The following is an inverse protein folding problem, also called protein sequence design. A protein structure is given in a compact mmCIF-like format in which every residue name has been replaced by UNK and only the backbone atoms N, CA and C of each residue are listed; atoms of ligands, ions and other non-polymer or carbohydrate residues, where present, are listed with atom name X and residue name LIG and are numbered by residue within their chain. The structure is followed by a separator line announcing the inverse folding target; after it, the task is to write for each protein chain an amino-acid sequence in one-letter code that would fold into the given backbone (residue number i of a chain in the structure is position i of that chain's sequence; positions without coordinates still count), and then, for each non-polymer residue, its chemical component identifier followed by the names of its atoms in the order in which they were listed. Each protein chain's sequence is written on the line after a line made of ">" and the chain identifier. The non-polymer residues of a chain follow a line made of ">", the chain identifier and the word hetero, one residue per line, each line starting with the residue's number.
data_IF_775648583617
#
_entry.id   IF_775648583617
#
_cell.length_a   1.000
_cell.length_b   1.000
_cell.length_c   1.000
_cell.angle_alpha   90.00
_cell.angle_beta   90.00
_cell.angle_gamma   90.00
#
_symmetry.space_group_name_H-M   'P 1'
#
loop_
_entity.id
_entity.type
_entity.pdbx_description
1 polymer ?
#
# COMPACT_ATOMS: atom_id res chain seq x y z
N UNK A 1 -15.23 4.49 107.12
CA UNK A 1 -13.67 4.61 107.68
C UNK A 1 -12.78 3.39 106.86
N UNK A 2 -11.68 3.79 106.15
CA UNK A 2 -11.34 5.19 105.56
C UNK A 2 -11.63 5.18 104.15
N UNK A 3 -11.68 6.62 103.76
CA UNK A 3 -10.22 7.68 103.58
C UNK A 3 -9.26 6.99 102.27
N UNK A 4 -9.36 7.19 100.76
CA UNK A 4 -8.50 8.20 99.80
C UNK A 4 -8.97 8.42 98.67
N UNK A 5 -8.93 10.16 98.30
CA UNK A 5 -8.56 10.90 96.99
C UNK A 5 -7.58 11.50 96.78
N UNK A 6 -7.26 10.84 94.87
CA UNK A 6 -6.83 12.06 94.22
C UNK A 6 -5.47 11.77 94.02
N UNK A 7 -4.23 11.74 92.86
CA UNK A 7 -4.76 12.49 91.51
C UNK A 7 -3.47 12.62 91.04
N UNK A 8 -3.61 13.01 89.65
CA UNK A 8 -2.50 13.55 88.60
C UNK A 8 -2.36 11.50 87.63
N UNK A 9 -2.24 12.27 86.09
CA UNK A 9 -1.50 12.51 85.13
C UNK A 9 -1.02 11.58 84.45
N UNK A 10 -0.76 11.76 82.97
CA UNK A 10 -0.43 12.81 81.91
C UNK A 10 -0.93 11.77 80.90
N UNK A 11 -0.71 12.69 79.53
CA UNK A 11 -1.55 12.49 78.43
C UNK A 11 -0.62 11.33 77.77
N UNK A 12 -1.89 10.68 76.74
CA UNK A 12 -0.79 9.32 75.71
C UNK A 12 -1.76 9.21 74.96
N UNK A 13 -2.61 9.94 73.88
CA UNK A 13 -2.85 9.73 72.54
C UNK A 13 -1.40 9.54 71.82
N UNK A 14 -1.06 8.75 70.79
CA UNK A 14 -1.51 8.03 69.42
C UNK A 14 -1.31 6.48 69.32
N UNK A 15 -1.59 5.94 68.83
CA UNK A 15 -0.98 5.74 66.91
C UNK A 15 -2.03 4.70 66.13
N UNK A 16 -2.83 5.26 65.64
CA UNK A 16 -2.98 4.28 64.76
C UNK A 16 -2.09 3.41 63.96
N UNK A 17 -2.35 2.18 63.39
CA UNK A 17 -0.84 1.15 63.05
C UNK A 17 -1.22 1.79 61.70
N UNK A 18 -0.68 2.57 60.71
CA UNK A 18 -0.54 3.29 59.85
C UNK A 18 0.50 2.83 59.41
N UNK A 19 1.23 1.74 58.63
CA UNK A 19 2.88 1.58 58.92
C UNK A 19 2.66 0.17 57.41
N UNK A 20 2.61 1.15 56.03
CA UNK A 20 3.11 0.56 54.86
C UNK A 20 3.09 -1.07 54.46
N UNK A 21 2.00 -1.07 53.67
CA UNK A 21 2.17 -1.69 52.56
C UNK A 21 3.25 -0.99 51.35
N UNK A 22 4.47 -1.10 51.60
CA UNK A 22 5.46 -1.37 50.55
C UNK A 22 4.55 -1.76 49.17
N UNK A 23 3.84 -1.91 48.60
CA UNK A 23 3.43 -2.35 47.15
C UNK A 23 4.65 -2.07 46.73
N UNK A 24 6.18 -2.89 46.31
CA UNK A 24 6.79 -2.48 45.38
C UNK A 24 6.24 -2.19 44.54
N UNK A 25 6.41 -0.73 44.09
CA UNK A 25 5.97 -0.12 42.44
C UNK A 25 5.69 -0.84 41.88
N UNK A 26 4.60 -1.05 41.21
CA UNK A 26 4.00 -1.43 40.10
C UNK A 26 4.29 -0.70 39.21
N UNK A 27 6.03 -1.63 38.84
CA UNK A 27 6.42 -0.83 37.41
C UNK A 27 5.79 -0.54 36.03
N UNK A 28 4.95 0.94 36.70
CA UNK A 28 4.32 1.53 35.48
C UNK A 28 4.66 0.75 34.11
N UNK A 29 3.87 -0.27 33.46
CA UNK A 29 3.79 -0.84 31.58
C UNK A 29 3.70 0.28 30.87
N UNK A 30 4.66 1.06 30.95
CA UNK A 30 4.45 2.00 29.49
C UNK A 30 4.67 1.54 28.32
N UNK A 31 3.39 2.02 26.70
CA UNK A 31 3.75 1.68 25.73
C UNK A 31 4.06 3.04 24.80
N UNK A 32 4.45 2.25 23.70
CA UNK A 32 4.71 3.55 22.82
C UNK A 32 4.08 3.20 21.64
N UNK A 33 3.10 4.00 20.74
CA UNK A 33 2.40 4.29 19.38
C UNK A 33 3.08 5.06 18.01
N UNK A 34 2.57 4.57 17.22
CA UNK A 34 2.39 5.16 16.01
C UNK A 34 2.00 5.44 15.44
N UNK A 35 1.25 6.44 14.93
CA UNK A 35 0.72 7.18 13.48
C UNK A 35 0.87 7.58 12.17
N UNK A 36 0.82 6.50 11.32
CA UNK A 36 0.29 6.07 10.85
C UNK A 36 1.08 4.99 11.08
N UNK A 37 0.05 3.40 11.45
CA UNK A 37 0.57 2.25 11.71
C UNK A 37 1.28 1.51 10.32
N UNK A 38 1.46 1.62 9.18
CA UNK A 38 1.89 1.20 7.81
C UNK A 38 1.57 2.55 7.12
N UNK A 39 2.51 2.49 6.59
CA UNK A 39 2.65 3.55 5.28
C UNK A 39 3.51 3.39 4.16
N UNK A 40 2.78 4.28 2.85
CA UNK A 40 3.69 3.43 1.01
C UNK A 40 3.05 5.51 0.91
N UNK A 41 4.42 5.49 0.36
CA UNK A 41 4.59 6.32 -0.35
C UNK A 41 5.16 6.51 -1.55
N UNK A 42 4.88 7.53 -2.41
CA UNK A 42 5.87 7.49 -4.05
C UNK A 42 7.43 7.66 -3.74
N UNK A 43 8.00 7.37 -4.63
CA UNK A 43 9.53 7.90 -4.71
C UNK A 43 9.67 9.39 -4.28
N UNK A 44 10.48 9.71 -3.01
CA UNK A 44 10.83 11.11 -2.81
C UNK A 44 9.99 11.47 -1.80
N UNK A 45 8.36 11.07 -1.34
CA UNK A 45 7.99 12.02 -0.83
C UNK A 45 7.86 12.07 0.68
N UNK A 46 7.22 13.12 1.03
CA UNK A 46 7.64 13.48 2.61
C UNK A 46 6.27 13.31 3.31
N UNK A 47 6.25 12.68 4.55
CA UNK A 47 5.06 12.39 5.23
C UNK A 47 5.03 12.65 6.69
N UNK A 48 4.49 12.51 7.22
CA UNK A 48 3.77 12.92 9.21
C UNK A 48 3.73 11.87 9.91
N UNK A 49 4.97 11.67 10.76
CA UNK A 49 4.68 10.99 11.75
C UNK A 49 4.67 10.89 12.88
N UNK A 50 3.43 10.28 13.82
CA UNK A 50 2.95 10.37 15.37
C UNK A 50 3.87 9.74 15.93
N UNK A 51 4.52 10.17 16.86
CA UNK A 51 5.34 8.85 18.14
C UNK A 51 4.24 9.50 19.62
N UNK A 52 3.97 8.27 19.98
CA UNK A 52 3.10 9.12 21.20
C UNK A 52 3.54 7.50 22.29
N UNK A 53 3.28 8.17 24.01
CA UNK A 53 3.42 7.39 25.11
C UNK A 53 2.40 7.22 25.61
N UNK A 54 2.09 5.78 26.22
CA UNK A 54 0.99 5.77 27.47
C UNK A 54 2.08 6.55 29.03
N UNK A 55 3.40 6.87 28.90
CA UNK A 55 3.79 7.27 30.37
C UNK A 55 3.62 8.73 30.04
N UNK A 56 3.14 8.85 31.59
CA UNK A 56 2.39 10.32 32.15
C UNK A 56 3.35 11.85 31.67
N UNK A 57 4.73 11.17 31.70
CA UNK A 57 6.02 11.98 32.14
C UNK A 57 7.14 10.98 31.68
N UNK A 58 7.84 10.94 30.52
CA UNK A 58 8.33 10.58 29.68
C UNK A 58 9.83 11.63 30.28
N UNK A 59 11.22 10.71 30.31
CA UNK A 59 12.21 11.27 30.61
C UNK A 59 12.74 11.81 29.64
N UNK A 60 12.73 11.08 28.14
CA UNK A 60 13.25 11.26 26.73
C UNK A 60 12.61 10.34 26.08
N UNK A 61 12.74 11.14 24.68
CA UNK A 61 11.68 10.53 23.52
C UNK A 61 12.45 11.02 22.26
N UNK A 62 11.84 10.31 21.28
CA UNK A 62 12.50 10.59 19.93
C UNK A 62 12.27 10.03 18.33
N UNK A 63 12.33 10.48 17.61
CA UNK A 63 12.03 9.31 16.34
C UNK A 63 13.46 8.86 15.86
N UNK A 64 14.21 7.75 15.32
CA UNK A 64 14.90 7.41 14.71
C UNK A 64 15.24 7.16 13.36
N UNK A 65 15.64 7.26 12.35
CA UNK A 65 15.46 6.74 11.09
C UNK A 65 17.12 7.41 10.00
N UNK A 66 17.52 6.72 9.18
CA UNK A 66 18.60 7.56 8.60
C UNK A 66 18.30 8.47 7.25
N UNK A 67 16.85 8.72 7.49
CA UNK A 67 16.03 9.93 6.63
C UNK A 67 16.54 11.14 7.11
N UNK A 68 15.64 12.25 6.28
CA UNK A 68 15.76 13.49 6.59
C UNK A 68 14.35 13.50 7.53
N UNK A 69 14.71 14.21 8.64
CA UNK A 69 13.37 14.28 9.81
C UNK A 69 13.68 16.06 10.24
N UNK A 70 12.31 15.93 10.58
CA UNK A 70 12.01 17.58 11.15
C UNK A 70 10.50 17.47 12.68
N UNK A 71 11.34 18.02 13.83
CA UNK A 71 10.24 18.15 14.61
C UNK A 71 9.45 19.20 14.63
N UNK A 72 8.13 18.96 13.92
CA UNK A 72 6.88 20.04 13.65
C UNK A 72 6.01 20.60 14.95
N UNK A 73 5.42 19.52 15.48
CA UNK A 73 5.08 19.44 17.09
C UNK A 73 5.49 18.70 17.90
N UNK A 74 4.78 18.84 19.57
CA UNK A 74 5.24 18.18 20.31
C UNK A 74 3.77 18.57 21.69
N UNK A 75 3.92 17.43 22.37
CA UNK A 75 3.49 18.11 23.56
C UNK A 75 4.51 16.32 24.69
N UNK A 76 3.71 16.71 25.96
CA UNK A 76 4.66 15.76 27.20
C UNK A 76 4.92 14.49 26.69
N UNK A 77 3.48 13.43 26.23
CA UNK A 77 3.73 12.39 25.59
C UNK A 77 3.45 11.88 24.11
N UNK A 78 3.84 12.96 23.40
CA UNK A 78 3.49 12.96 22.05
C UNK A 78 4.51 13.81 21.15
N UNK A 79 5.02 13.24 20.40
CA UNK A 79 5.47 13.97 19.13
C UNK A 79 5.85 13.72 17.66
N UNK A 80 5.53 15.23 16.83
CA UNK A 80 4.81 15.13 15.09
C UNK A 80 6.30 15.03 14.73
N UNK A 81 6.47 14.46 13.96
CA UNK A 81 7.91 14.60 13.08
C UNK A 81 7.33 14.68 11.50
N UNK A 82 7.90 15.50 10.13
CA UNK A 82 8.20 15.49 9.06
C UNK A 82 9.25 14.49 9.02
N UNK A 83 9.09 13.61 7.67
CA UNK A 83 10.09 12.54 7.46
C UNK A 83 10.10 12.36 6.41
N UNK A 84 11.46 13.11 5.46
CA UNK A 84 10.96 13.40 3.75
C UNK A 84 12.36 12.86 3.10
N UNK A 85 12.45 12.63 1.66
CA UNK A 85 13.07 12.19 0.95
C UNK A 85 13.15 10.65 1.14
N UNK A 86 11.81 9.97 1.27
CA UNK A 86 11.88 8.50 0.82
C UNK A 86 12.20 8.05 -0.07
N UNK A 87 12.64 7.04 -0.23
CA UNK A 87 13.88 6.71 -2.08
C UNK A 87 13.20 5.29 -2.17
N UNK A 88 13.48 4.16 -0.99
CA UNK A 88 13.40 2.92 -0.61
C UNK A 88 12.82 2.66 0.73
N UNK A 89 12.29 1.83 0.39
CA UNK A 89 11.40 0.69 1.99
C UNK A 89 12.85 1.19 2.60
N UNK A 90 11.83 0.88 4.30
CA UNK A 90 12.87 1.35 5.17
C UNK A 90 11.83 1.31 6.58
N UNK A 91 12.87 1.38 7.50
CA UNK A 91 12.01 1.25 8.80
C UNK A 91 12.56 2.36 9.74
N UNK A 92 11.26 3.10 10.31
CA UNK A 92 11.42 3.87 11.30
C UNK A 92 11.33 3.35 12.88
N UNK A 93 11.54 4.23 13.55
CA UNK A 93 11.60 3.81 14.89
C UNK A 93 11.35 5.28 15.79
N UNK A 94 10.12 5.10 16.65
CA UNK A 94 9.85 6.03 17.67
C UNK A 94 10.41 5.00 19.03
N UNK A 95 11.07 5.85 19.61
CA UNK A 95 10.93 5.48 21.37
C UNK A 95 10.96 6.72 21.88
N UNK A 96 10.49 5.71 23.65
CA UNK A 96 10.51 6.68 24.61
C UNK A 96 10.61 5.88 26.04
N UNK A 97 11.61 6.82 26.82
CA UNK A 97 12.27 6.14 28.32
C UNK A 97 11.07 7.35 29.02
N UNK A 98 11.00 5.90 29.97
CA UNK A 98 9.78 6.34 30.94
C UNK A 98 10.35 5.54 32.49
N UNK A 99 10.94 6.16 33.29
CA UNK A 99 11.49 5.99 34.82
C UNK A 99 12.79 4.96 34.11
N UNK A 100 13.57 5.71 33.04
CA UNK A 100 14.96 5.16 32.88
C UNK A 100 14.30 3.63 32.19
N UNK A 101 13.21 3.28 31.53
CA UNK A 101 13.18 2.09 31.02
C UNK A 101 12.90 2.58 29.80
N UNK A 102 13.65 2.12 28.70
CA UNK A 102 13.30 2.63 27.33
C UNK A 102 12.66 1.52 26.60
N UNK A 103 11.33 1.94 25.66
CA UNK A 103 10.61 1.24 24.57
C UNK A 103 10.21 1.82 23.06
N UNK A 104 10.34 0.49 22.41
CA UNK A 104 10.56 1.16 20.44
C UNK A 104 9.27 0.65 20.16
N UNK A 105 9.01 1.39 19.34
CA UNK A 105 7.46 1.09 18.68
C UNK A 105 8.41 1.52 16.61
N UNK A 106 8.44 0.22 15.80
CA UNK A 106 8.68 0.80 14.71
C UNK A 106 7.31 0.72 13.57
N UNK A 107 7.60 1.54 12.59
CA UNK A 107 7.04 1.43 11.47
C UNK A 107 7.99 1.07 9.94
N UNK A 108 7.01 0.20 9.30
CA UNK A 108 7.55 -0.31 8.11
C UNK A 108 6.97 0.58 7.21
N UNK A 109 8.18 1.36 6.08
CA UNK A 109 7.55 2.73 5.14
C UNK A 109 7.52 1.72 4.06
N UNK A 110 6.81 1.56 3.12
CA UNK A 110 7.01 1.25 1.59
C UNK A 110 6.92 2.05 0.75
N UNK A 111 7.92 1.68 -0.58
CA UNK A 111 7.65 2.93 -1.88
C UNK A 111 6.56 2.26 -2.86
N UNK A 112 6.25 2.71 -3.30
CA UNK A 112 5.37 2.43 -4.38
C UNK A 112 5.55 3.09 -5.55
N UNK A 113 5.20 2.78 -7.13
CA UNK A 113 5.19 3.19 -8.17
C UNK A 113 4.07 2.90 -8.58
N UNK A 114 3.38 4.12 -9.18
CA UNK A 114 1.74 3.42 -9.85
C UNK A 114 1.71 3.04 -11.45
N UNK A 115 0.73 2.08 -11.97
CA UNK A 115 0.67 1.89 -13.06
C UNK A 115 0.04 3.32 -14.13
N UNK A 116 0.94 4.25 -14.38
CA UNK A 116 1.38 5.55 -15.14
C UNK A 116 0.91 5.29 -16.44
N UNK A 117 1.00 4.19 -16.78
CA UNK A 117 1.47 3.55 -18.30
C UNK A 117 0.74 2.49 -18.18
N UNK A 118 -0.40 2.04 -18.91
CA UNK A 118 -1.19 0.80 -19.38
C UNK A 118 -0.78 0.56 -21.20
N UNK A 119 -0.31 -0.79 -21.73
CA UNK A 119 -0.68 -0.56 -22.79
C UNK A 119 -0.75 -1.75 -23.42
N UNK A 120 -1.49 -1.99 -24.52
CA UNK A 120 -2.23 -3.20 -25.05
C UNK A 120 -1.50 -3.01 -26.13
N UNK A 121 -1.62 -4.59 -26.71
CA UNK A 121 -1.30 -4.50 -28.45
C UNK A 121 -2.40 -5.74 -28.70
N UNK A 122 -3.30 -6.01 -29.86
CA UNK A 122 -3.67 -6.95 -30.34
C UNK A 122 -2.96 -7.66 -31.84
N UNK A 123 -2.59 -8.85 -32.05
CA UNK A 123 -2.39 -9.61 -32.52
C UNK A 123 -2.40 -10.49 -33.14
N UNK A 124 -3.22 -10.84 -34.70
CA UNK A 124 -3.08 -9.96 -35.48
C UNK A 124 -4.12 -8.51 -34.77
N UNK A 125 -4.59 -7.61 -35.47
CA UNK A 125 -5.74 -7.10 -35.63
C UNK A 125 -6.48 -7.01 -36.33
N UNK A 126 -6.71 -8.18 -37.23
CA UNK A 126 -7.94 -8.45 -38.11
C UNK A 126 -7.18 -10.03 -38.41
N UNK A 127 -8.74 -10.33 -38.20
CA UNK A 127 -8.49 -12.08 -37.52
C UNK A 127 -9.87 -12.96 -38.49
N UNK A 128 -9.93 -14.25 -38.85
CA UNK A 128 -11.38 -14.59 -39.38
C UNK A 128 -11.95 -15.03 -37.95
N UNK A 129 -13.27 -15.10 -38.56
CA UNK A 129 -14.22 -16.05 -37.45
C UNK A 129 -13.15 -17.26 -36.89
N UNK A 130 -13.25 -17.21 -35.47
CA UNK A 130 -12.63 -18.82 -35.27
C UNK A 130 -11.45 -18.69 -35.42
N UNK A 131 -9.89 -17.80 -35.85
CA UNK A 131 -9.39 -17.43 -35.88
C UNK A 131 -8.79 -16.90 -34.83
N UNK A 132 -7.40 -16.97 -34.39
CA UNK A 132 -6.28 -17.08 -33.12
C UNK A 132 -6.10 -15.53 -33.56
N UNK A 133 -6.09 -14.99 -31.81
CA UNK A 133 -5.22 -13.84 -31.41
C UNK A 133 -4.95 -13.32 -30.66
N UNK A 134 -3.47 -12.74 -30.30
CA UNK A 134 -3.04 -12.75 -29.41
C UNK A 134 -3.03 -11.35 -28.71
N UNK A 135 -3.56 -11.13 -27.28
CA UNK A 135 -3.47 -9.88 -26.51
C UNK A 135 -2.49 -9.97 -25.71
N UNK A 136 -1.67 -8.67 -26.19
CA UNK A 136 -0.59 -8.59 -24.95
C UNK A 136 -0.68 -7.60 -24.33
N UNK A 137 -0.53 -7.06 -22.62
CA UNK A 137 -0.62 -5.81 -22.17
C UNK A 137 0.51 -6.16 -21.05
N UNK A 138 1.14 -4.68 -21.17
CA UNK A 138 2.31 -4.20 -20.30
C UNK A 138 1.84 -2.90 -19.43
N UNK A 139 3.00 -2.68 -18.43
CA UNK A 139 2.90 -1.84 -17.61
C UNK A 139 4.53 -1.71 -16.99
N UNK A 140 4.79 -0.68 -17.55
CA UNK A 140 6.56 -0.31 -17.30
C UNK A 140 6.50 -0.11 -15.90
N UNK A 141 7.35 -0.11 -15.44
CA UNK A 141 7.70 0.75 -14.01
C UNK A 141 6.76 0.86 -12.87
N UNK A 142 6.47 -0.28 -12.79
CA UNK A 142 5.18 -0.93 -11.60
C UNK A 142 5.56 -1.65 -10.65
N UNK A 143 5.68 -1.22 -9.25
CA UNK A 143 5.84 -1.78 -7.78
C UNK A 143 4.82 -1.80 -7.01
N UNK A 144 4.97 -2.42 -5.82
CA UNK A 144 5.13 -3.80 -5.82
C UNK A 144 4.30 -4.72 -6.47
N UNK A 145 5.08 -5.58 -7.49
CA UNK A 145 4.70 -6.68 -7.99
C UNK A 145 3.56 -7.61 -7.68
N UNK A 146 3.65 -7.81 -6.29
CA UNK A 146 2.90 -8.28 -5.14
C UNK A 146 1.60 -7.99 -5.33
N UNK A 147 1.63 -6.49 -5.22
CA UNK A 147 0.01 -6.48 -4.92
C UNK A 147 -0.45 -6.19 -6.50
N UNK A 148 0.15 -6.07 -7.65
CA UNK A 148 -0.51 -6.04 -9.10
C UNK A 148 -1.11 -7.06 -9.65
N UNK A 149 -2.28 -6.97 -10.19
CA UNK A 149 -3.66 -7.27 -10.87
C UNK A 149 -3.69 -7.16 -12.19
N UNK A 150 -3.06 -7.47 -13.34
CA UNK A 150 -3.29 -7.37 -14.72
C UNK A 150 -5.01 -8.20 -15.02
N UNK A 151 -5.90 -7.25 -15.97
CA UNK A 151 -6.75 -7.81 -15.72
C UNK A 151 -6.89 -7.31 -17.22
N UNK A 152 -7.56 -8.24 -18.20
CA UNK A 152 -7.86 -8.28 -19.66
C UNK A 152 -8.93 -8.02 -19.92
N UNK A 153 -9.61 -7.24 -20.98
CA UNK A 153 -11.31 -6.66 -20.64
C UNK A 153 -11.56 -6.92 -21.95
N UNK A 154 -12.64 -7.20 -22.36
CA UNK A 154 -13.44 -7.52 -23.46
C UNK A 154 -14.63 -6.27 -23.26
N UNK A 155 -14.84 -5.16 -24.15
CA UNK A 155 -16.13 -3.74 -22.94
C UNK A 155 -15.57 -3.87 -21.69
N UNK A 156 -16.63 -3.87 -21.22
CA UNK A 156 -16.47 -4.21 -19.54
C UNK A 156 -16.41 -5.57 -18.96
N UNK A 157 -16.28 -6.24 -19.59
CA UNK A 157 -15.75 -8.04 -19.40
C UNK A 157 -13.93 -8.25 -18.93
N UNK A 158 -14.09 -8.96 -18.05
CA UNK A 158 -12.77 -9.90 -17.31
C UNK A 158 -13.10 -10.84 -18.02
N UNK A 159 -11.91 -11.01 -19.15
CA UNK A 159 -11.74 -11.94 -19.70
C UNK A 159 -10.54 -12.92 -19.10
N UNK A 160 -9.74 -12.46 -18.57
CA UNK A 160 -8.31 -12.92 -18.25
C UNK A 160 -7.38 -12.19 -16.94
N UNK A 161 -7.47 -12.46 -16.04
CA UNK A 161 -6.37 -11.86 -14.94
C UNK A 161 -5.28 -12.57 -14.40
N UNK A 162 -3.99 -11.78 -14.51
CA UNK A 162 -2.83 -12.16 -13.85
C UNK A 162 -2.38 -11.45 -12.90
N UNK A 163 -1.93 -12.12 -11.85
CA UNK A 163 -1.08 -12.29 -10.46
C UNK A 163 0.28 -11.91 -10.45
N UNK A 164 1.00 -10.85 -9.65
CA UNK A 164 2.18 -11.93 -9.69
C UNK A 164 2.54 -11.92 -8.27
N UNK A 165 3.82 -13.51 -8.08
CA UNK A 165 4.10 -13.45 -6.93
C UNK A 165 5.64 -13.03 -6.58
N UNK A 166 6.47 -12.39 -8.00
CA UNK A 166 7.65 -11.75 -7.33
C UNK A 166 7.48 -10.65 -6.38
N UNK A 167 8.57 -10.92 -5.10
CA UNK A 167 8.87 -9.93 -4.54
C UNK A 167 9.94 -8.89 -5.20
N UNK A 168 9.55 -8.07 -6.31
CA UNK A 168 11.12 -7.29 -6.71
C UNK A 168 10.62 -6.41 -5.85
N UNK A 169 12.23 -5.63 -5.25
CA UNK A 169 12.40 -4.25 -4.48
C UNK A 169 12.33 -3.32 -5.51
N UNK A 170 12.66 -3.18 -6.78
CA UNK A 170 12.84 -2.82 -8.00
C UNK A 170 11.49 -2.12 -8.75
N UNK A 171 10.76 -1.17 -9.43
CA UNK A 171 10.37 -1.30 -10.17
C UNK A 171 10.34 -1.95 -11.55
N UNK A 172 9.50 -2.88 -11.83
CA UNK A 172 9.52 -3.86 -13.09
C UNK A 172 8.69 -3.52 -14.47
N UNK A 173 8.95 -4.18 -15.52
CA UNK A 173 7.63 -4.10 -16.10
C UNK A 173 7.03 -5.79 -16.07
N UNK A 174 5.61 -5.40 -15.65
CA UNK A 174 4.79 -6.34 -15.80
C UNK A 174 4.05 -6.80 -17.12
N UNK A 175 4.08 -7.68 -17.72
CA UNK A 175 3.12 -8.14 -19.01
C UNK A 175 2.16 -9.59 -18.46
N UNK A 176 1.16 -9.50 -19.25
CA UNK A 176 -0.24 -10.48 -19.39
C UNK A 176 0.41 -10.71 -20.66
N UNK A 177 0.30 -12.42 -21.52
CA UNK A 177 -0.12 -12.65 -22.74
C UNK A 177 -1.60 -13.62 -22.79
N UNK A 178 -2.41 -13.30 -23.12
CA UNK A 178 -3.76 -14.11 -23.81
C UNK A 178 -3.92 -14.38 -25.42
N UNK A 179 -3.97 -15.67 -25.17
CA UNK A 179 -4.18 -16.13 -26.71
C UNK A 179 -5.18 -16.32 -26.40
N UNK A 180 -6.66 -15.67 -27.82
CA UNK A 180 -8.62 -15.84 -27.60
C UNK A 180 -8.79 -16.35 -29.01
N UNK A 181 -9.91 -16.79 -28.81
CA UNK A 181 -10.24 -17.39 -30.21
C UNK A 181 -10.99 -16.34 -30.76
N UNK A 182 -11.38 -15.92 -32.01
CA UNK A 182 -12.29 -14.80 -32.80
C UNK A 182 -13.59 -15.39 -32.83
N UNK A 183 -14.52 -14.25 -32.22
CA UNK A 183 -16.15 -14.51 -32.40
C UNK A 183 -16.45 -12.83 -33.05
N UNK A 184 -17.86 -13.64 -33.62
CA UNK A 184 -18.18 -12.03 -34.35
C UNK A 184 -18.39 -11.20 -34.02
N UNK A 185 -19.06 -11.33 -32.13
CA UNK A 185 -19.39 -10.18 -31.76
C UNK A 185 -18.00 -9.86 -30.66
N UNK A 186 -17.10 -9.89 -31.11
CA UNK A 186 -15.54 -9.40 -30.86
C UNK A 186 -15.67 -8.02 -31.51
N UNK A 187 -16.23 -8.16 -33.26
CA UNK A 187 -16.19 -7.15 -33.71
C UNK A 187 -17.06 -5.96 -33.10
N UNK A 188 -17.52 -6.23 -32.59
CA UNK A 188 -18.41 -4.75 -31.74
C UNK A 188 -18.16 -4.82 -30.66
N UNK A 189 -17.03 -5.11 -29.75
CA UNK A 189 -15.95 -4.97 -28.55
C UNK A 189 -14.62 -4.27 -28.68
N UNK A 190 -14.40 -3.43 -27.60
CA UNK A 190 -13.13 -3.16 -27.54
C UNK A 190 -12.39 -3.34 -26.39
N UNK A 191 -10.96 -4.20 -26.66
CA UNK A 191 -10.48 -5.01 -25.89
C UNK A 191 -9.81 -3.82 -25.35
N UNK A 192 -9.41 -3.96 -23.88
CA UNK A 192 -8.07 -3.13 -23.31
C UNK A 192 -7.86 -3.63 -21.76
N UNK A 193 -6.59 -3.34 -21.28
CA UNK A 193 -5.66 -3.95 -19.94
C UNK A 193 -6.11 -2.81 -18.86
N UNK A 194 -6.22 -3.37 -17.90
CA UNK A 194 -6.54 -2.34 -16.56
C UNK A 194 -5.56 -3.33 -15.35
N UNK A 195 -4.78 -2.23 -14.77
CA UNK A 195 -3.66 -2.46 -13.61
C UNK A 195 -4.38 -1.69 -12.77
N UNK A 196 -4.25 -2.78 -11.77
CA UNK A 196 -5.19 -2.49 -9.95
C UNK A 196 -3.49 -2.99 -9.45
N UNK A 197 -3.21 -1.86 -8.90
CA UNK A 197 -2.48 -1.91 -7.79
C UNK A 197 -2.79 -1.44 -6.16
N UNK A 198 -3.16 -2.50 -5.52
CA UNK A 198 -3.67 -2.52 -4.12
C UNK A 198 -2.64 -2.29 -3.46
N UNK A 199 -2.55 -1.11 -2.17
CA UNK A 199 -1.49 -1.05 -1.51
C UNK A 199 -2.36 -0.70 -0.24
N UNK A 200 -3.59 -1.09 0.27
CA UNK A 200 -4.03 -1.03 1.68
C UNK A 200 -3.98 -2.10 2.23
N UNK A 201 -3.10 -2.94 2.24
CA UNK A 201 -1.95 -4.01 3.21
C UNK A 201 -0.64 -3.34 3.83
N UNK A 202 -0.62 -2.10 3.32
CA UNK A 202 0.58 -0.92 3.17
C UNK A 202 0.53 0.02 3.58
N UNK A 203 -1.09 0.53 4.30
CA UNK A 203 -1.67 1.81 4.74
C UNK A 203 -1.94 2.75 3.66
N UNK A 204 -2.00 2.32 2.12
CA UNK A 204 -2.67 3.24 0.92
C UNK A 204 -4.07 2.65 0.42
N UNK A 205 -4.23 3.49 -0.63
CA UNK A 205 -5.52 3.24 -1.40
C UNK A 205 -5.13 2.19 -2.71
N UNK A 206 -6.09 2.00 -3.74
CA UNK A 206 -5.84 1.26 -4.72
C UNK A 206 -5.71 2.28 -5.69
N UNK A 207 -4.56 2.06 -6.74
CA UNK A 207 -4.33 2.65 -7.39
C UNK A 207 -4.26 2.07 -9.05
N UNK A 208 -5.33 2.48 -10.04
CA UNK A 208 -5.55 1.83 -11.00
C UNK A 208 -5.19 2.74 -12.77
N UNK A 209 -4.87 1.86 -13.53
CA UNK A 209 -4.74 2.55 -14.62
C UNK A 209 -4.84 1.73 -15.63
N UNK A 210 -5.39 2.01 -16.63
CA UNK A 210 -6.43 1.62 -18.48
C UNK A 210 -5.10 1.80 -18.91
N UNK A 211 -5.24 0.66 -20.41
CA UNK A 211 -4.85 1.28 -21.40
C UNK A 211 -5.68 2.12 -22.32
N UNK A 212 -5.66 2.86 -23.26
CA UNK A 212 -6.10 2.94 -24.67
C UNK A 212 -7.19 1.50 -25.44
N UNK A 213 -8.39 1.92 -25.55
CA UNK A 213 -8.52 0.80 -25.79
C UNK A 213 -8.55 0.34 -27.68
N UNK A 214 -8.28 -0.22 -27.48
CA UNK A 214 -8.39 -0.93 -29.29
C UNK A 214 -9.48 -2.41 -29.82
N UNK A 215 -10.40 -2.06 -30.91
CA UNK A 215 -11.11 -2.78 -31.97
C UNK A 215 -10.19 -4.37 -32.54
N UNK A 216 -10.44 -5.43 -32.45
CA UNK A 216 -10.33 -6.25 -33.37
C UNK A 216 -11.66 -6.74 -34.66
N UNK A 217 -10.88 -6.27 -35.40
CA UNK A 217 -10.95 -6.60 -37.04
C UNK A 217 -11.83 -7.84 -37.19
N UNK A 218 -12.65 -8.89 -37.27
CA UNK A 218 -13.20 -9.41 -37.26
C UNK A 218 -13.91 -10.03 -38.70
N UNK A 219 -13.56 -10.76 -39.78
CA UNK A 219 -14.36 -11.06 -40.69
C UNK A 219 -14.77 -12.09 -40.96
N UNK A 220 -15.82 -12.72 -41.90
CA UNK A 220 -16.58 -13.73 -42.28
C UNK A 220 -15.32 -14.83 -43.03
N UNK A 221 -16.11 -16.03 -42.96
CA UNK A 221 -15.05 -17.10 -42.99
C UNK A 221 -15.56 -16.94 -44.89
N UNK A 222 -14.05 -17.07 -45.75
CA UNK A 222 -14.22 -16.75 -46.97
C UNK A 222 -14.05 -15.35 -47.64
N UNK A 223 -13.69 -13.93 -46.63
CA UNK A 223 -13.35 -12.96 -47.40
C UNK A 223 -11.78 -12.65 -47.21
N UNK A 224 -11.22 -12.82 -47.97
CA UNK A 224 -9.74 -12.46 -48.24
C UNK A 224 -9.19 -11.22 -47.43
N UNK A 225 -7.90 -11.32 -46.91
CA UNK A 225 -7.02 -9.94 -46.85
C UNK A 225 -7.01 -8.83 -47.50
N UNK A 226 -7.63 -9.00 -48.87
CA UNK A 226 -6.84 -8.22 -49.73
C UNK A 226 -8.05 -7.52 -50.63
N UNK A 227 -8.38 -6.06 -50.84
CA UNK A 227 -9.27 -5.46 -51.31
C UNK A 227 -8.28 -5.09 -53.02
N UNK A 228 -8.25 -5.35 -54.04
CA UNK A 228 -7.81 -5.17 -54.98
C UNK A 228 -8.59 -6.01 -56.58
N UNK A 229 -9.56 -5.48 -56.40
CA UNK A 229 -10.48 -5.95 -57.62
C UNK A 229 -9.52 -4.74 -59.06
N UNK A 230 -8.61 -5.28 -59.85
CA UNK A 230 -8.66 -4.30 -61.07
C UNK A 230 -9.21 -5.60 -61.77
N UNK A 231 -10.42 -5.45 -62.71
CA UNK A 231 -10.76 -6.19 -63.61
C UNK A 231 -10.67 -5.23 -64.87
N UNK A 232 -9.22 -5.62 -65.74
CA UNK A 232 -9.02 -5.33 -66.95
C UNK A 232 -9.69 -5.83 -67.91
N UNK A 233 -10.80 -5.67 -68.51
CA UNK A 233 -11.58 -5.94 -69.34
C UNK A 233 -10.87 -6.23 -70.54
N UNK A 234 -10.04 -6.80 -71.21
CA UNK A 234 -9.79 -6.79 -72.50
C UNK A 234 -10.51 -7.40 -73.48
N UNK A 235 -11.14 -6.64 -74.10
CA UNK A 235 -12.11 -7.28 -75.58
C UNK A 235 -11.29 -7.23 -76.76
N UNK A 236 -11.30 -8.71 -77.02
CA UNK A 236 -11.02 -9.08 -78.55
C UNK A 236 -11.16 -7.75 -80.07
N UNK A 237 -10.57 -7.76 -80.67
CA UNK A 237 -10.65 -6.88 -81.63
C UNK A 237 -10.38 -8.05 -82.91
N UNK A 238 -10.56 -8.01 -84.29
CA UNK A 238 -10.82 -9.45 -85.03
C UNK A 238 -9.45 -9.14 -85.79
#
# INVERSE_FOLDING_TARGET
>A
MPLKMSPFGCWGLPAALLALFCCPGSGETFEVHMYPEQLVVEPGGSTLINCSTSCALPDTSGLETTLTKSLVASGTQWKQYVVSNVSQDTIIYCYFTCSRKQKLKSLNVSVFYPPKEVLLKLKPTRVAVGGSFTIECWVPNVAPLESLTLTLLRGKEAMHNKTFRTMALAPQEATVTHNATAHKEDGHHNFSCRADLDLRSLGGDIIHGVSEPQTLKVYGEGESPEGGGGREHSSPIP
#
